data_IF_002236247319
#
_entry.id   IF_002236247319
#
_cell.length_a   1.000
_cell.length_b   1.000
_cell.length_c   1.000
_cell.angle_alpha   90.00
_cell.angle_beta   90.00
_cell.angle_gamma   90.00
#
_symmetry.space_group_name_H-M   'P 1'
#
loop_
_entity.id
_entity.type
_entity.pdbx_description
1 polymer ?
#
# COMPACT_ATOMS: atom_id res chain seq x y z
N UNK A 1 51.13 1.64 72.95
CA UNK A 1 50.10 1.72 72.19
C UNK A 1 50.28 1.59 70.77
N UNK A 2 50.14 0.34 70.38
CA UNK A 2 50.45 0.03 69.03
C UNK A 2 49.05 0.56 68.11
N UNK A 3 49.17 1.69 67.25
CA UNK A 3 48.33 2.20 65.83
C UNK A 3 48.23 0.73 65.27
N UNK A 4 47.52 -0.22 64.82
CA UNK A 4 47.22 -0.72 63.66
C UNK A 4 46.62 0.33 62.77
N UNK A 5 46.56 0.22 61.80
CA UNK A 5 46.35 1.08 60.61
C UNK A 5 45.54 0.03 59.82
N UNK A 6 44.48 -0.11 59.42
CA UNK A 6 43.61 -0.71 58.49
C UNK A 6 43.69 -0.08 57.32
N UNK A 7 44.37 -1.60 56.56
CA UNK A 7 44.53 -1.08 54.59
C UNK A 7 43.37 -1.92 54.68
N UNK A 8 42.57 -1.10 53.88
CA UNK A 8 41.22 -1.60 53.23
C UNK A 8 41.50 -1.58 51.69
N UNK A 9 41.81 -2.91 51.25
CA UNK A 9 42.08 -3.52 49.96
C UNK A 9 40.30 -3.56 49.18
N UNK A 10 39.64 -2.49 48.82
CA UNK A 10 38.65 -1.97 48.16
C UNK A 10 39.19 -2.80 47.03
N UNK A 11 38.61 -3.85 46.52
CA UNK A 11 37.93 -4.98 45.35
C UNK A 11 37.52 -3.78 43.99
N UNK A 12 38.92 -3.45 43.47
CA UNK A 12 38.37 -3.24 42.12
C UNK A 12 38.09 -4.45 41.59
N UNK A 13 36.77 -3.94 41.26
CA UNK A 13 36.59 -4.82 39.86
C UNK A 13 37.54 -4.75 38.40
N UNK A 14 37.99 -5.64 38.70
CA UNK A 14 38.41 -5.73 37.02
C UNK A 14 37.54 -5.30 35.91
N UNK A 15 38.00 -3.99 35.31
CA UNK A 15 37.60 -3.19 34.59
C UNK A 15 37.75 -4.35 33.01
N UNK A 16 36.78 -5.21 32.69
CA UNK A 16 36.92 -5.98 31.29
C UNK A 16 36.90 -4.91 30.36
N UNK A 17 37.93 -4.21 29.28
CA UNK A 17 38.29 -3.51 28.24
C UNK A 17 37.24 -4.28 26.93
N UNK A 18 36.88 -5.24 27.48
CA UNK A 18 36.31 -6.38 26.00
C UNK A 18 34.43 -6.26 26.05
N UNK A 19 34.27 -5.73 27.05
CA UNK A 19 32.68 -5.65 27.14
C UNK A 19 32.16 -4.02 26.86
N UNK A 20 30.95 -4.89 26.10
CA UNK A 20 30.10 -3.69 25.62
C UNK A 20 29.04 -3.47 27.19
N UNK A 21 28.88 -1.89 27.75
CA UNK A 21 28.18 -1.97 28.98
C UNK A 21 27.05 -1.03 28.29
N UNK A 22 26.68 -0.50 27.14
CA UNK A 22 25.70 0.19 26.87
C UNK A 22 25.68 0.52 25.60
N UNK A 23 24.58 0.70 24.87
CA UNK A 23 24.01 0.67 23.49
C UNK A 23 23.51 2.15 23.53
N UNK A 24 24.22 3.12 23.03
CA UNK A 24 23.84 4.56 22.92
C UNK A 24 23.12 5.25 21.74
N UNK A 25 23.35 4.22 21.04
CA UNK A 25 22.71 4.80 19.36
C UNK A 25 22.32 3.12 18.27
N UNK A 26 21.48 3.37 17.52
CA UNK A 26 21.46 2.53 16.50
C UNK A 26 21.23 3.43 15.17
N UNK A 27 21.71 3.25 14.28
CA UNK A 27 21.45 4.05 12.99
C UNK A 27 21.51 3.20 11.63
N UNK A 28 20.41 3.15 11.16
CA UNK A 28 20.25 2.68 9.52
C UNK A 28 20.88 3.18 8.72
N UNK A 29 22.29 3.00 7.82
CA UNK A 29 22.49 3.82 7.14
C UNK A 29 22.83 3.37 5.34
N UNK A 30 22.51 3.64 4.86
CA UNK A 30 22.43 3.52 2.99
C UNK A 30 23.53 3.04 2.67
N UNK A 31 24.76 4.04 2.83
CA UNK A 31 26.54 2.73 2.61
C UNK A 31 26.50 1.47 3.29
N UNK A 32 25.66 1.17 4.37
CA UNK A 32 26.01 -0.15 5.10
C UNK A 32 24.82 -0.90 4.34
N UNK A 33 24.34 -0.47 3.75
CA UNK A 33 23.24 -1.73 3.15
C UNK A 33 23.05 -1.35 1.62
N UNK A 34 24.33 -1.19 1.03
CA UNK A 34 24.14 -1.79 -0.28
C UNK A 34 24.45 -3.06 -0.77
N UNK A 35 23.93 -3.00 -2.25
CA UNK A 35 23.75 -4.05 -2.87
C UNK A 35 24.20 -4.17 -4.21
N UNK A 36 25.40 -5.29 -4.40
CA UNK A 36 25.54 -4.36 -6.32
C UNK A 36 24.78 -5.42 -7.54
N UNK A 37 23.41 -4.33 -8.38
CA UNK A 37 22.54 -4.84 -8.92
C UNK A 37 23.13 -4.39 -10.38
N UNK A 38 23.14 -5.71 -11.39
CA UNK A 38 23.47 -5.48 -12.53
C UNK A 38 24.95 -4.52 -12.84
N UNK A 39 25.96 -4.90 -11.69
CA UNK A 39 27.42 -4.27 -11.73
C UNK A 39 27.16 -2.47 -11.58
N UNK A 40 26.02 -2.36 -10.96
CA UNK A 40 26.01 -1.26 -10.11
C UNK A 40 25.98 -1.17 -8.99
N UNK A 41 26.12 -0.46 -7.88
CA UNK A 41 25.88 0.08 -6.62
C UNK A 41 24.60 0.84 -6.64
N UNK A 42 23.68 0.02 -6.00
CA UNK A 42 22.33 -0.16 -5.34
C UNK A 42 22.15 0.01 -4.09
N UNK A 43 20.85 0.67 -3.13
CA UNK A 43 20.81 0.12 -1.92
C UNK A 43 19.65 -0.62 -1.88
N UNK A 44 19.10 -1.74 -0.79
CA UNK A 44 18.74 -2.95 -0.90
C UNK A 44 17.54 -2.38 -0.69
N UNK A 45 16.45 -3.44 -1.53
CA UNK A 45 14.69 -2.71 -1.44
C UNK A 45 14.55 -2.71 0.19
N UNK A 46 14.80 -3.69 1.14
CA UNK A 46 14.58 -3.83 1.78
C UNK A 46 14.91 -2.62 3.11
N UNK A 47 16.40 -1.91 2.50
CA UNK A 47 16.42 -0.61 3.04
C UNK A 47 15.60 0.53 2.77
N UNK A 48 15.87 0.37 1.56
CA UNK A 48 14.46 1.18 0.65
C UNK A 48 12.96 1.57 1.17
N UNK A 49 12.63 -0.02 1.36
CA UNK A 49 11.14 -0.04 1.87
C UNK A 49 10.84 0.63 3.77
N UNK A 50 12.27 0.83 4.31
CA UNK A 50 12.29 1.72 5.59
C UNK A 50 11.21 2.85 5.72
N UNK A 51 11.08 3.68 4.44
CA UNK A 51 10.78 5.03 4.07
C UNK A 51 9.70 5.05 2.98
N UNK A 52 8.94 5.71 3.31
CA UNK A 52 8.04 6.16 2.54
C UNK A 52 8.28 6.59 0.71
N UNK A 53 8.19 5.18 -0.38
CA UNK A 53 8.33 5.61 -1.83
C UNK A 53 7.94 6.36 -1.84
N UNK A 54 8.58 7.49 -2.11
CA UNK A 54 7.89 8.96 -2.98
C UNK A 54 8.24 8.82 -4.83
N UNK A 55 6.80 8.41 -4.69
CA UNK A 55 7.24 8.62 -7.04
C UNK A 55 7.61 9.49 -7.46
N UNK A 56 7.97 9.59 -8.60
CA UNK A 56 9.38 8.72 -9.22
C UNK A 56 10.50 8.30 -7.81
N UNK A 57 11.36 6.94 -8.19
CA UNK A 57 12.03 6.07 -7.37
C UNK A 57 13.38 7.00 -7.47
N UNK A 58 14.03 7.62 -6.38
CA UNK A 58 15.14 8.38 -6.19
C UNK A 58 16.46 7.54 -5.93
N UNK A 59 17.35 8.42 -6.97
CA UNK A 59 18.87 8.13 -6.43
C UNK A 59 19.18 7.67 -4.98
N UNK A 60 20.56 7.16 -4.78
CA UNK A 60 20.85 7.05 -3.35
C UNK A 60 21.27 7.89 -2.31
N UNK A 61 21.92 8.77 -3.07
CA UNK A 61 21.92 10.29 -2.61
C UNK A 61 20.85 10.93 -2.53
N UNK A 62 19.62 10.94 -2.23
CA UNK A 62 18.81 11.20 -2.01
C UNK A 62 17.93 10.57 -0.64
N UNK A 63 18.44 9.61 -0.01
CA UNK A 63 17.63 8.97 0.93
C UNK A 63 18.10 9.58 2.15
N UNK A 64 19.39 10.47 2.07
CA UNK A 64 20.20 10.90 3.04
C UNK A 64 19.17 11.31 4.60
N UNK A 65 17.75 12.17 3.76
CA UNK A 65 16.99 13.07 4.79
C UNK A 65 16.10 12.21 5.24
N UNK A 66 15.33 10.97 4.36
CA UNK A 66 14.52 10.22 4.66
C UNK A 66 15.71 8.98 6.32
N UNK A 67 16.42 9.01 5.82
CA UNK A 67 17.66 8.33 7.03
C UNK A 67 17.63 9.14 8.06
N UNK A 68 18.00 10.25 8.24
CA UNK A 68 18.04 11.06 9.35
C UNK A 68 16.97 11.24 9.87
N UNK A 69 15.76 11.58 9.01
CA UNK A 69 14.41 11.33 9.78
C UNK A 69 14.14 9.90 11.00
N UNK A 70 14.39 8.73 9.87
CA UNK A 70 14.05 7.59 10.40
C UNK A 70 15.22 7.72 12.07
N UNK A 71 16.09 7.89 11.44
CA UNK A 71 17.26 7.38 13.09
C UNK A 71 17.19 8.88 14.00
N UNK A 72 16.61 9.52 13.64
CA UNK A 72 16.15 10.26 14.80
C UNK A 72 15.07 10.32 15.77
N UNK A 73 14.22 8.92 15.21
CA UNK A 73 12.71 8.75 15.94
C UNK A 73 13.30 7.59 16.41
N UNK A 74 14.44 6.81 15.94
CA UNK A 74 14.81 5.68 16.87
C UNK A 74 15.10 6.50 18.60
N UNK A 75 14.53 5.23 19.78
CA UNK A 75 14.37 5.79 20.93
C UNK A 75 15.11 4.54 21.79
N UNK A 76 15.73 4.28 22.34
CA UNK A 76 16.14 3.74 23.32
C UNK A 76 15.69 3.92 25.35
N UNK A 77 14.93 2.72 25.47
CA UNK A 77 14.24 3.04 26.63
C UNK A 77 14.65 2.01 27.04
N UNK A 78 15.94 1.57 28.50
CA UNK A 78 16.96 0.33 28.73
C UNK A 78 17.19 0.05 28.29
N UNK A 79 16.86 -1.73 27.84
CA UNK A 79 17.49 -2.53 27.21
C UNK A 79 16.04 -2.89 25.97
N UNK A 80 15.56 -1.86 25.62
CA UNK A 80 14.43 -1.77 24.53
C UNK A 80 15.03 -0.80 23.53
N UNK A 81 14.86 -0.98 22.29
CA UNK A 81 15.85 0.15 21.20
C UNK A 81 14.48 -0.03 20.13
N UNK A 82 14.13 1.38 19.83
CA UNK A 82 12.14 1.17 19.03
C UNK A 82 12.22 1.88 18.12
N UNK A 83 12.50 1.00 16.87
CA UNK A 83 12.62 1.66 15.69
C UNK A 83 10.77 2.01 15.24
N UNK A 84 10.54 3.15 14.93
CA UNK A 84 9.48 3.53 14.45
C UNK A 84 9.54 4.03 12.98
N UNK A 85 8.62 3.28 12.21
CA UNK A 85 8.70 3.30 10.94
C UNK A 85 7.47 3.50 10.34
N UNK A 86 7.11 4.31 8.87
CA UNK A 86 5.77 4.75 8.31
C UNK A 86 5.35 3.43 7.66
N UNK A 87 4.57 3.32 7.72
CA UNK A 87 3.93 2.16 6.45
C UNK A 87 4.13 2.57 4.94
N UNK A 88 4.90 1.47 4.92
CA UNK A 88 4.98 1.28 3.34
C UNK A 88 4.62 -0.74 2.93
N UNK A 89 3.64 -0.48 2.12
CA UNK A 89 3.54 -1.76 1.54
C UNK A 89 4.81 -2.55 1.19
N UNK A 90 5.75 -2.09 0.51
CA UNK A 90 7.06 -2.73 0.36
C UNK A 90 7.82 -3.13 1.34
N UNK A 91 7.29 -2.85 3.09
CA UNK A 91 7.90 -3.54 4.00
C UNK A 91 7.49 -4.82 3.82
N UNK A 92 6.30 -5.34 3.13
CA UNK A 92 6.28 -7.09 3.09
C UNK A 92 6.87 -7.84 2.02
N UNK A 93 8.29 -8.26 2.39
CA UNK A 93 9.44 -9.12 2.10
C UNK A 93 8.33 -9.88 1.42
N UNK A 94 8.78 -10.80 0.37
CA UNK A 94 8.40 -12.30 -0.39
C UNK A 94 9.54 -12.90 0.19
N UNK A 95 10.65 -12.72 0.35
CA UNK A 95 11.93 -13.28 0.49
C UNK A 95 12.21 -12.68 1.92
N UNK A 96 13.34 -13.80 2.73
CA UNK A 96 14.38 -13.09 3.50
C UNK A 96 15.65 -12.08 3.27
N UNK A 97 15.34 -11.22 4.42
CA UNK A 97 16.50 -10.06 3.75
C UNK A 97 17.19 -9.59 4.92
N UNK A 98 18.45 -8.98 5.00
CA UNK A 98 18.89 -8.26 5.76
C UNK A 98 19.26 -7.00 5.77
N UNK A 99 19.43 -6.37 7.27
CA UNK A 99 19.37 -4.91 7.34
C UNK A 99 20.10 -4.89 8.26
N UNK A 100 21.52 -4.27 7.89
CA UNK A 100 22.75 -3.78 8.73
C UNK A 100 22.32 -2.47 9.58
N UNK A 101 22.21 -2.66 10.94
CA UNK A 101 22.72 -1.33 11.81
C UNK A 101 23.77 -1.13 12.20
N UNK A 102 24.18 -0.19 12.06
CA UNK A 102 25.52 0.88 12.70
C UNK A 102 25.01 1.30 14.24
N UNK A 103 25.91 0.82 15.56
CA UNK A 103 25.21 0.74 16.82
C UNK A 103 26.36 1.25 17.59
N UNK A 104 26.29 2.64 17.85
CA UNK A 104 27.36 3.30 18.85
C UNK A 104 27.28 2.30 20.23
N UNK A 105 28.29 2.34 21.02
CA UNK A 105 27.92 2.14 22.38
C UNK A 105 29.15 2.48 23.16
N UNK A 106 29.19 2.44 24.43
CA UNK A 106 30.31 2.36 25.28
C UNK A 106 30.88 1.16 25.91
N UNK A 107 32.31 1.23 25.63
CA UNK A 107 33.07 -0.16 26.89
C UNK A 107 32.90 0.47 27.84
N UNK A 108 33.75 0.13 28.52
CA UNK A 108 33.80 0.16 30.41
C UNK A 108 34.38 1.52 30.41
N UNK A 109 34.54 2.07 31.97
CA UNK A 109 34.36 3.91 32.20
C UNK A 109 36.20 4.33 31.70
N UNK A 110 35.93 5.54 31.09
CA UNK A 110 37.60 5.99 30.16
C UNK A 110 37.74 5.37 28.75
N UNK A 111 36.95 4.26 27.98
CA UNK A 111 37.09 4.24 26.70
C UNK A 111 36.08 5.11 25.92
N UNK A 112 37.13 5.39 24.40
CA UNK A 112 36.12 5.97 23.67
C UNK A 112 35.33 4.85 23.26
N UNK A 113 33.60 5.36 22.49
CA UNK A 113 32.48 5.19 22.27
C UNK A 113 33.09 4.54 20.89
N UNK A 114 32.80 2.90 20.62
CA UNK A 114 33.03 2.09 19.68
C UNK A 114 32.27 1.83 18.97
N UNK A 115 32.17 1.85 17.71
CA UNK A 115 30.71 1.41 16.51
C UNK A 115 30.93 0.18 15.70
N UNK A 116 29.50 -0.63 16.01
CA UNK A 116 29.62 -1.55 14.76
C UNK A 116 28.80 -2.24 14.22
N UNK A 117 29.12 -2.75 12.85
CA UNK A 117 28.29 -2.81 12.04
C UNK A 117 27.46 -4.46 12.40
N UNK A 118 26.00 -4.82 12.71
CA UNK A 118 25.20 -5.40 12.74
C UNK A 118 24.35 -5.94 12.02
N UNK A 119 24.31 -7.44 10.99
CA UNK A 119 23.42 -7.90 10.04
C UNK A 119 22.13 -8.14 11.40
N UNK A 120 20.83 -7.78 10.90
CA UNK A 120 19.76 -8.21 11.60
C UNK A 120 18.83 -8.67 10.14
N UNK A 121 18.84 -10.08 10.27
CA UNK A 121 17.78 -11.14 9.36
C UNK A 121 16.62 -11.23 9.64
N UNK A 122 15.73 -10.56 8.67
CA UNK A 122 14.09 -10.10 8.71
C UNK A 122 13.78 -11.50 7.55
N UNK A 123 12.82 -12.07 8.26
CA UNK A 123 11.90 -13.46 7.63
C UNK A 123 11.49 -12.73 6.46
N UNK A 124 11.12 -13.29 5.33
CA UNK A 124 9.78 -13.58 4.38
C UNK A 124 8.60 -13.27 5.39
N UNK A 125 7.74 -12.08 4.50
CA UNK A 125 6.43 -12.13 5.69
C UNK A 125 6.50 -11.79 6.94
N UNK A 126 7.70 -11.20 7.30
CA UNK A 126 7.76 -10.64 8.79
C UNK A 126 7.46 -9.30 9.36
N UNK A 127 7.71 -8.54 8.34
CA UNK A 127 6.96 -7.27 8.27
C UNK A 127 5.72 -6.53 7.92
N UNK A 128 4.63 -7.98 7.50
CA UNK A 128 3.17 -8.24 7.09
C UNK A 128 2.76 -6.84 7.89
N UNK A 129 1.37 -5.94 7.47
CA UNK A 129 0.66 -5.09 7.92
C UNK A 129 0.51 -5.45 9.58
N UNK A 130 -0.29 -6.91 9.45
CA UNK A 130 -0.81 -7.40 10.83
C UNK A 130 0.72 -7.41 11.85
N UNK A 131 1.69 -8.00 11.27
CA UNK A 131 2.75 -8.31 12.36
C UNK A 131 3.24 -6.95 13.17
N UNK A 132 3.54 -6.11 11.93
CA UNK A 132 3.88 -4.83 12.33
C UNK A 132 3.08 -3.76 13.15
N UNK A 133 1.68 -3.86 13.21
CA UNK A 133 0.72 -3.75 14.23
C UNK A 133 1.28 -3.88 15.73
N UNK A 134 1.27 -5.03 15.76
CA UNK A 134 1.72 -5.14 16.74
C UNK A 134 2.89 -4.93 17.38
N UNK A 135 4.09 -5.46 16.94
CA UNK A 135 5.61 -4.89 16.67
C UNK A 135 6.23 -5.97 16.12
N UNK A 136 7.64 -5.76 15.76
CA UNK A 136 8.13 -7.06 15.23
C UNK A 136 9.70 -6.72 16.57
N UNK A 137 10.17 -7.96 17.03
CA UNK A 137 11.28 -7.99 17.84
C UNK A 137 12.45 -8.83 17.03
N UNK A 138 13.60 -8.15 17.39
CA UNK A 138 14.75 -8.90 16.77
C UNK A 138 15.83 -9.26 18.70
N UNK A 139 16.17 -9.77 18.74
CA UNK A 139 17.33 -9.67 19.43
C UNK A 139 18.88 -9.28 18.95
N UNK A 140 19.62 -8.59 19.64
CA UNK A 140 20.94 -8.28 19.22
C UNK A 140 21.94 -9.38 19.70
N UNK A 141 22.72 -9.92 18.80
CA UNK A 141 22.95 -11.11 19.32
C UNK A 141 24.52 -10.93 20.62
N UNK A 142 24.54 -11.74 21.48
CA UNK A 142 25.50 -11.80 22.46
C UNK A 142 26.86 -10.99 22.51
N UNK A 143 27.34 -11.37 21.37
CA UNK A 143 28.76 -10.87 20.59
C UNK A 143 28.33 -10.16 19.55
N UNK A 144 29.50 -9.07 19.35
CA UNK A 144 29.38 -7.98 18.49
C UNK A 144 31.03 -7.99 18.51
N UNK A 145 31.42 -8.50 17.25
CA UNK A 145 32.69 -8.59 16.99
C UNK A 145 33.40 -9.36 18.20
N UNK A 146 34.55 -8.73 18.32
CA UNK A 146 35.06 -10.03 19.51
C UNK A 146 34.58 -9.29 20.60
N UNK A 147 33.46 -8.44 21.36
CA UNK A 147 33.06 -7.97 22.00
C UNK A 147 31.97 -8.74 22.65
N UNK A 148 32.06 -8.86 23.98
CA UNK A 148 30.49 -9.75 24.69
C UNK A 148 29.39 -8.24 24.54
N UNK A 149 28.29 -8.45 24.66
CA UNK A 149 27.62 -7.30 25.27
C UNK A 149 26.95 -8.01 26.31
N UNK A 150 27.04 -7.19 27.86
CA UNK A 150 26.29 -7.48 29.06
C UNK A 150 24.92 -7.69 29.32
N UNK A 151 24.34 -6.96 28.53
CA UNK A 151 22.67 -6.99 28.07
C UNK A 151 22.46 -7.24 27.05
N UNK A 152 20.67 -8.08 27.23
CA UNK A 152 20.05 -8.82 26.10
C UNK A 152 19.63 -7.39 25.65
N UNK A 153 19.67 -6.58 24.77
CA UNK A 153 18.89 -6.33 23.58
C UNK A 153 18.12 -6.57 22.69
N UNK A 154 16.50 -5.89 23.13
CA UNK A 154 15.93 -5.99 21.72
C UNK A 154 15.76 -4.69 21.32
N UNK A 155 15.48 -5.36 19.47
CA UNK A 155 14.84 -4.14 18.36
C UNK A 155 13.46 -4.63 18.25
N UNK A 156 12.35 -3.35 18.88
CA UNK A 156 11.11 -3.70 18.27
C UNK A 156 11.14 -2.45 17.29
N UNK A 157 10.75 -3.09 16.76
CA UNK A 157 10.45 -2.34 14.94
C UNK A 157 8.38 -2.85 14.89
N UNK A 158 8.38 -1.55 14.48
CA UNK A 158 6.34 -0.74 15.15
C UNK A 158 6.45 0.27 14.21
N UNK A 159 5.53 0.64 13.82
CA UNK A 159 5.08 1.48 12.90
C UNK A 159 4.73 3.36 13.87
N UNK A 160 5.17 4.14 13.35
CA UNK A 160 5.14 5.57 13.78
C UNK A 160 3.74 5.99 13.91
N UNK A 161 3.43 5.86 15.27
CA UNK A 161 1.88 6.20 15.56
C UNK A 161 1.90 7.72 15.26
N UNK A 162 2.75 8.79 15.31
CA UNK A 162 2.68 10.04 15.37
C UNK A 162 3.11 10.37 13.63
N UNK A 163 3.80 9.70 12.70
CA UNK A 163 4.24 9.96 11.53
C UNK A 163 2.56 10.74 11.09
N UNK A 164 1.41 10.44 11.13
CA UNK A 164 0.52 11.20 10.72
C UNK A 164 0.38 12.20 11.24
N UNK A 165 0.10 13.65 10.72
CA UNK A 165 0.15 14.94 11.67
C UNK A 165 -1.12 16.03 10.11
N UNK A 166 -1.24 15.94 9.66
CA UNK A 166 -2.60 16.37 8.58
C UNK A 166 -3.69 16.34 7.93
N UNK A 167 -3.26 15.62 6.80
CA UNK A 167 -3.84 14.97 6.15
C UNK A 167 -4.24 13.33 5.68
N UNK A 168 -3.30 12.95 6.25
CA UNK A 168 -3.19 11.13 5.69
C UNK A 168 -4.08 10.63 6.82
N UNK A 169 -4.07 10.96 8.09
CA UNK A 169 -5.00 10.27 9.13
C UNK A 169 -6.40 10.00 9.21
N UNK A 170 -7.00 10.76 8.32
CA UNK A 170 -8.29 10.40 7.97
C UNK A 170 -8.81 9.44 7.05
N UNK A 171 -7.57 9.35 6.20
CA UNK A 171 -7.73 8.33 5.29
C UNK A 171 -8.25 8.42 4.40
N UNK A 172 -9.24 10.20 3.82
CA UNK A 172 -10.44 10.32 3.21
C UNK A 172 -9.52 10.28 1.75
N UNK A 173 -10.13 9.80 0.97
CA UNK A 173 -10.23 10.19 -0.56
C UNK A 173 -10.68 11.27 -1.21
N UNK A 174 -11.65 12.08 -0.21
CA UNK A 174 -12.37 13.69 -0.83
C UNK A 174 -12.99 14.42 0.47
N UNK A 175 -13.14 15.46 0.50
CA UNK A 175 -13.34 16.28 1.58
C UNK A 175 -14.96 15.59 2.19
N UNK A 176 -14.90 15.88 3.22
CA UNK A 176 -15.98 14.84 4.04
C UNK A 176 -17.19 15.69 4.10
N UNK A 177 -17.50 16.52 3.73
CA UNK A 177 -18.94 17.73 2.93
C UNK A 177 -19.14 17.49 1.72
N UNK A 178 -18.22 16.43 0.90
CA UNK A 178 -18.84 15.59 -0.47
C UNK A 178 -20.44 14.91 -0.19
N UNK A 179 -21.06 15.72 -1.14
CA UNK A 179 -22.13 14.93 -1.25
C UNK A 179 -22.51 14.07 -2.41
N UNK A 180 -23.77 13.32 -2.14
CA UNK A 180 -23.73 12.54 -3.26
C UNK A 180 -23.88 13.24 -4.61
N UNK A 181 -23.51 12.28 -5.45
CA UNK A 181 -23.40 12.25 -6.93
C UNK A 181 -22.27 13.30 -7.32
N UNK A 182 -21.41 14.09 -6.42
CA UNK A 182 -20.37 14.62 -6.41
C UNK A 182 -19.36 13.46 -7.14
N UNK A 183 -18.09 14.26 -7.84
CA UNK A 183 -17.12 13.55 -8.51
C UNK A 183 -16.11 13.77 -7.26
N UNK A 184 -15.11 12.30 -7.43
CA UNK A 184 -14.47 12.03 -6.49
C UNK A 184 -13.30 11.78 -7.29
N UNK A 185 -12.61 13.65 -7.37
CA UNK A 185 -11.60 13.39 -8.61
C UNK A 185 -10.14 12.67 -8.21
N UNK A 186 -9.96 12.67 -6.89
CA UNK A 186 -8.76 12.29 -6.45
C UNK A 186 -8.71 10.64 -6.74
N UNK A 187 -9.78 10.43 -7.29
CA UNK A 187 -9.69 8.81 -7.88
C UNK A 187 -9.97 9.12 -9.18
N UNK A 188 -9.45 9.07 -10.57
CA UNK A 188 -9.27 9.34 -11.85
C UNK A 188 -8.94 8.50 -12.32
N UNK A 189 -9.41 8.30 -13.46
CA UNK A 189 -9.32 7.11 -15.12
C UNK A 189 -9.01 7.70 -15.86
N UNK A 190 -7.65 7.87 -16.60
CA UNK A 190 -7.69 8.63 -18.02
C UNK A 190 -7.75 7.16 -19.06
N UNK A 191 -8.53 8.08 -20.08
CA UNK A 191 -9.10 7.12 -21.05
C UNK A 191 -8.38 6.55 -21.81
N UNK A 192 -7.73 5.27 -21.99
CA UNK A 192 -6.92 4.92 -22.66
C UNK A 192 -5.39 5.16 -22.54
N UNK A 193 -5.32 4.62 -21.06
CA UNK A 193 -4.09 5.10 -20.32
C UNK A 193 -3.10 4.15 -20.74
N UNK A 194 -2.18 4.16 -20.89
CA UNK A 194 -0.53 3.24 -21.26
C UNK A 194 0.06 3.47 -20.29
N UNK A 195 0.17 2.32 -19.21
CA UNK A 195 1.15 2.08 -18.84
C UNK A 195 2.42 0.75 -18.95
N UNK A 196 3.01 0.80 -18.05
CA UNK A 196 4.09 -0.51 -18.38
C UNK A 196 3.56 -1.47 -16.97
N UNK A 197 3.22 -2.65 -17.51
CA UNK A 197 3.30 -4.07 -16.47
C UNK A 197 4.37 -4.84 -16.21
N UNK A 198 5.33 -5.14 -15.95
CA UNK A 198 6.45 -5.82 -16.27
C UNK A 198 7.03 -5.36 -17.61
N UNK A 199 7.34 -6.17 -18.08
CA UNK A 199 7.86 -5.44 -19.37
C UNK A 199 7.32 -5.21 -20.37
N UNK A 200 5.52 -5.26 -20.36
CA UNK A 200 5.27 -5.02 -21.50
C UNK A 200 4.15 -3.91 -21.23
N UNK A 201 3.61 -3.49 -22.53
CA UNK A 201 3.19 -1.73 -22.75
C UNK A 201 1.78 -2.44 -22.80
N UNK A 202 0.54 -2.24 -21.76
CA UNK A 202 -0.51 -2.61 -21.70
C UNK A 202 -1.39 -1.09 -21.78
N UNK A 203 -2.39 -1.05 -22.54
CA UNK A 203 -3.61 -0.01 -22.99
C UNK A 203 -4.70 -0.36 -21.72
N UNK A 204 -4.89 0.17 -20.46
CA UNK A 204 -6.16 0.34 -19.91
C UNK A 204 -7.21 1.20 -20.55
N UNK A 205 -8.16 0.51 -21.31
CA UNK A 205 -9.57 0.88 -21.99
C UNK A 205 -10.08 1.45 -20.50
N UNK A 206 -10.65 2.52 -19.61
CA UNK A 206 -11.11 3.63 -18.49
C UNK A 206 -12.32 3.80 -19.13
N UNK A 207 -12.29 3.41 -20.30
CA UNK A 207 -13.58 4.34 -21.71
C UNK A 207 -14.55 3.38 -21.91
N UNK A 208 -14.79 2.28 -21.74
CA UNK A 208 -15.44 1.12 -22.02
C UNK A 208 -16.74 1.58 -21.75
N UNK A 209 -17.25 1.97 -22.80
CA UNK A 209 -18.81 1.68 -22.96
C UNK A 209 -19.61 1.69 -23.87
N UNK A 210 -19.40 -0.02 -24.41
CA UNK A 210 -20.45 -0.62 -25.17
C UNK A 210 -18.99 -0.02 -26.93
N UNK A 211 -18.14 -0.72 -27.36
CA UNK A 211 -17.90 -1.33 -28.57
C UNK A 211 -17.82 -2.92 -28.70
N UNK A 212 -19.00 -3.44 -29.40
CA UNK A 212 -19.22 -4.45 -30.32
C UNK A 212 -20.75 -4.75 -30.32
N UNK A 213 -21.27 -4.56 -31.12
CA UNK A 213 -21.43 -4.69 -32.77
C UNK A 213 -22.08 -6.34 -32.81
N UNK A 214 -23.13 -6.52 -33.88
CA UNK A 214 -23.12 -5.89 -35.47
C UNK A 214 -24.46 -5.35 -35.69
N UNK A 215 -24.46 -4.83 -36.16
CA UNK A 215 -25.70 -5.08 -37.42
C UNK A 215 -25.90 -5.88 -38.58
N UNK A 216 -26.46 -7.37 -38.70
CA UNK A 216 -26.78 -8.02 -39.37
C UNK A 216 -27.41 -9.36 -38.97
N UNK A 217 -27.90 -9.51 -37.78
CA UNK A 217 -29.00 -10.13 -37.04
C UNK A 217 -29.29 -10.54 -36.06
N UNK A 218 -28.56 -9.98 -34.51
CA UNK A 218 -29.25 -10.09 -33.21
C UNK A 218 -28.70 -8.35 -32.47
N UNK A 219 -29.86 -7.91 -31.93
CA UNK A 219 -29.99 -6.49 -31.01
C UNK A 219 -28.91 -6.23 -30.16
N UNK A 220 -27.31 -5.68 -30.20
CA UNK A 220 -26.98 -5.00 -29.16
C UNK A 220 -26.69 -3.24 -29.48
N UNK A 221 -26.93 -2.37 -28.49
CA UNK A 221 -27.19 -1.03 -28.70
C UNK A 221 -26.43 -0.31 -29.32
N UNK A 222 -26.09 0.59 -29.98
CA UNK A 222 -25.22 0.84 -29.93
C UNK A 222 -25.03 2.41 -29.06
N UNK A 223 -23.63 3.27 -28.71
CA UNK A 223 -23.92 4.08 -27.57
C UNK A 223 -23.64 5.30 -28.43
N UNK A 224 -25.01 6.49 -28.17
CA UNK A 224 -25.20 7.53 -28.60
C UNK A 224 -24.79 8.78 -27.85
N UNK A 225 -23.82 9.58 -28.28
CA UNK A 225 -23.67 10.76 -27.22
C UNK A 225 -22.22 10.20 -26.63
N UNK A 226 -21.68 9.57 -26.95
CA UNK A 226 -20.05 8.72 -26.41
C UNK A 226 -19.22 10.36 -26.88
N UNK A 227 -19.15 11.30 -26.34
CA UNK A 227 -18.12 12.36 -26.96
C UNK A 227 -17.00 11.76 -25.92
N UNK A 228 -15.78 10.89 -26.88
CA UNK A 228 -14.29 10.90 -26.03
C UNK A 228 -14.15 12.19 -25.50
N UNK A 229 -14.64 13.47 -25.73
CA UNK A 229 -13.95 14.98 -25.60
C UNK A 229 -13.70 15.29 -23.55
N UNK A 230 -14.38 14.06 -22.57
CA UNK A 230 -13.37 14.47 -21.40
C UNK A 230 -11.83 13.39 -21.72
N UNK A 231 -10.82 14.09 -21.04
CA UNK A 231 -9.76 12.79 -20.93
C UNK A 231 -10.07 11.79 -19.80
N UNK A 232 -10.70 11.73 -18.83
CA UNK A 232 -10.87 10.85 -17.74
C UNK A 232 -11.92 10.76 -17.14
N UNK A 233 -12.03 9.98 -16.70
CA UNK A 233 -13.19 9.53 -16.22
C UNK A 233 -13.58 9.27 -14.37
N UNK A 234 -14.46 10.30 -13.71
CA UNK A 234 -14.57 10.23 -11.86
C UNK A 234 -15.40 9.30 -11.48
N UNK A 235 -15.86 8.38 -10.57
CA UNK A 235 -16.73 7.84 -10.06
C UNK A 235 -17.07 9.03 -9.12
N UNK A 236 -18.36 8.82 -8.71
CA UNK A 236 -19.18 9.83 -7.76
C UNK A 236 -19.38 8.85 -6.33
N UNK A 237 -19.77 9.59 -5.41
CA UNK A 237 -20.56 9.28 -4.11
C UNK A 237 -21.86 8.83 -4.31
N UNK A 238 -22.22 7.57 -3.91
CA UNK A 238 -23.27 6.22 -3.65
C UNK A 238 -24.10 7.36 -2.59
N UNK A 239 -23.82 7.28 -1.53
CA UNK A 239 -24.64 7.68 -0.30
C UNK A 239 -24.16 8.92 0.74
N UNK A 240 -25.07 9.49 1.06
CA UNK A 240 -24.24 10.28 2.29
C UNK A 240 -23.27 9.89 3.47
N UNK A 241 -22.58 10.66 3.49
CA UNK A 241 -21.62 10.72 4.58
C UNK A 241 -21.99 10.61 5.92
N UNK A 242 -21.48 9.42 6.49
CA UNK A 242 -21.95 9.16 8.29
C UNK A 242 -20.87 9.14 8.74
N UNK A 243 -20.83 9.17 10.40
CA UNK A 243 -19.72 8.69 10.79
C UNK A 243 -19.29 7.32 10.85
N UNK A 244 -19.59 7.05 10.99
CA UNK A 244 -19.56 5.10 10.49
C UNK A 244 -18.75 4.63 9.36
N UNK A 245 -18.95 5.56 8.02
CA UNK A 245 -18.31 5.24 6.87
C UNK A 245 -17.28 5.13 6.28
N UNK A 246 -16.68 4.23 6.20
CA UNK A 246 -15.54 3.98 6.26
C UNK A 246 -14.70 2.68 7.25
N UNK A 247 -15.41 3.18 8.24
CA UNK A 247 -14.37 2.06 9.35
C UNK A 247 -14.20 0.70 9.24
N UNK A 248 -14.95 0.01 8.65
CA UNK A 248 -15.13 -1.36 8.05
C UNK A 248 -15.33 -1.90 6.68
N UNK A 249 -15.29 -3.11 6.65
CA UNK A 249 -15.44 -3.63 4.97
C UNK A 249 -16.81 -3.70 5.02
N UNK A 250 -17.75 -3.86 6.17
CA UNK A 250 -19.47 -3.61 6.37
C UNK A 250 -19.72 -2.10 5.31
N UNK A 251 -19.01 -1.11 6.49
CA UNK A 251 -19.42 0.06 6.07
C UNK A 251 -18.89 0.46 4.76
N UNK A 252 -18.05 0.23 4.63
CA UNK A 252 -17.27 0.61 3.30
C UNK A 252 -18.05 2.10 2.81
N UNK A 253 -17.28 2.82 2.57
CA UNK A 253 -17.57 3.74 1.43
C UNK A 253 -17.56 3.84 0.38
N UNK A 254 -18.96 3.80 -0.82
CA UNK A 254 -19.48 3.15 -2.20
C UNK A 254 -19.23 4.58 -2.82
N UNK A 255 -18.54 4.01 -3.58
CA UNK A 255 -18.58 4.95 -4.83
C UNK A 255 -19.16 4.34 -6.08
N UNK A 256 -19.69 4.71 -7.56
CA UNK A 256 -19.83 3.86 -8.49
C UNK A 256 -19.46 5.10 -9.78
N UNK A 257 -18.60 4.45 -10.98
CA UNK A 257 -19.53 5.18 -11.76
C UNK A 257 -20.54 5.44 -12.57
N UNK A 258 -20.94 6.39 -12.66
CA UNK A 258 -22.60 6.48 -13.61
C UNK A 258 -22.41 6.03 -14.47
N UNK A 259 -23.79 5.04 -14.91
CA UNK A 259 -24.18 4.44 -15.85
C UNK A 259 -25.15 5.14 -16.97
N UNK A 260 -24.87 4.60 -18.19
CA UNK A 260 -25.29 4.91 -19.35
C UNK A 260 -27.13 4.43 -19.38
N UNK A 261 -27.39 5.06 -19.46
CA UNK A 261 -29.09 4.31 -19.78
C UNK A 261 -29.19 3.44 -20.91
N UNK A 262 -29.73 2.21 -20.68
CA UNK A 262 -30.04 1.19 -21.96
C UNK A 262 -31.54 1.81 -22.51
N UNK A 263 -31.78 1.55 -23.65
CA UNK A 263 -32.96 2.45 -24.36
C UNK A 263 -33.74 0.84 -23.87
N UNK A 264 -35.47 0.99 -24.01
CA UNK A 264 -35.92 -0.11 -23.77
C UNK A 264 -36.39 -1.08 -24.82
N UNK A 265 -35.18 -1.23 -25.66
CA UNK A 265 -35.26 -2.46 -26.89
C UNK A 265 -33.58 -2.63 -27.16
N UNK A 266 -32.63 -2.64 -25.81
CA UNK A 266 -31.41 -2.85 -25.92
C UNK A 266 -31.02 -1.93 -26.86
N UNK A 267 -31.34 -1.18 -27.95
CA UNK A 267 -31.00 -0.84 -28.95
C UNK A 267 -30.19 0.36 -29.31
N UNK A 268 -30.04 1.32 -27.50
CA UNK A 268 -29.25 2.24 -28.27
C UNK A 268 -28.83 2.76 -26.00
N UNK A 269 -27.55 2.40 -25.89
CA UNK A 269 -27.06 3.58 -24.61
C UNK A 269 -27.15 5.22 -24.58
N UNK A 270 -27.72 5.70 -23.94
CA UNK A 270 -27.67 7.22 -24.03
C UNK A 270 -26.81 7.61 -22.73
N UNK A 271 -25.72 8.37 -22.56
CA UNK A 271 -25.21 8.77 -21.76
C UNK A 271 -25.08 10.66 -21.48
N UNK A 272 -25.66 10.40 -20.50
CA UNK A 272 -25.69 12.04 -19.90
C UNK A 272 -24.63 12.63 -19.53
N UNK A 273 -23.57 12.31 -18.71
CA UNK A 273 -22.87 12.84 -17.99
C UNK A 273 -21.20 11.92 -18.44
N UNK A 274 -20.58 12.50 -19.97
CA UNK A 274 -19.93 11.60 -20.00
C UNK A 274 -18.19 11.49 -18.95
N UNK A 275 -18.11 12.30 -18.40
CA UNK A 275 -17.05 12.78 -17.58
C UNK A 275 -17.08 11.69 -16.03
N UNK A 276 -18.27 11.07 -15.83
CA UNK A 276 -18.80 10.24 -14.84
C UNK A 276 -19.25 9.17 -15.30
N UNK A 277 -19.53 8.56 -16.02
CA UNK A 277 -20.08 7.65 -16.86
C UNK A 277 -18.67 6.56 -17.38
N UNK A 278 -18.91 5.75 -16.60
CA UNK A 278 -18.24 4.07 -17.18
C UNK A 278 -19.48 3.16 -17.12
N UNK A 279 -19.41 2.02 -18.13
CA UNK A 279 -20.50 0.92 -17.74
C UNK A 279 -19.43 -0.50 -18.56
N UNK A 280 -19.97 -1.43 -17.92
CA UNK A 280 -19.48 -2.92 -18.55
C UNK A 280 -20.88 -3.07 -18.89
N UNK A 281 -20.18 -3.79 -20.27
CA UNK A 281 -20.86 -4.40 -21.30
C UNK A 281 -21.11 -6.21 -20.86
N UNK A 282 -22.21 -6.46 -21.48
CA UNK A 282 -22.13 -8.31 -21.06
C UNK A 282 -20.81 -8.83 -21.82
N UNK A 283 -20.60 -9.38 -21.13
CA UNK A 283 -19.27 -10.42 -21.38
C UNK A 283 -19.64 -12.08 -21.67
N UNK A 284 -21.03 -12.25 -21.54
CA UNK A 284 -21.25 -13.70 -21.80
C UNK A 284 -21.81 -14.02 -22.73
N UNK A 285 -22.20 -13.50 -23.76
CA UNK A 285 -22.49 -14.02 -24.91
C UNK A 285 -21.59 -13.84 -25.86
N UNK A 286 -20.38 -13.69 -25.76
CA UNK A 286 -19.26 -13.44 -26.46
C UNK A 286 -18.05 -14.65 -27.10
N UNK A 287 -19.38 -16.20 -26.75
CA UNK A 287 -18.08 -17.42 -26.93
C UNK A 287 -19.27 -18.14 -27.90
N UNK A 288 -18.29 -18.88 -28.85
CA UNK A 288 -19.01 -19.64 -29.70
C UNK A 288 -18.28 -21.19 -29.49
N UNK A 289 -18.34 -21.94 -27.92
CA UNK A 289 -17.85 -22.87 -27.26
C UNK A 289 -16.37 -22.73 -26.44
N UNK A 290 -15.29 -22.94 -26.90
CA UNK A 290 -14.39 -22.49 -26.24
C UNK A 290 -13.57 -21.02 -26.63
N UNK A 291 -13.88 -20.56 -27.59
CA UNK A 291 -13.19 -19.21 -28.68
C UNK A 291 -14.45 -17.77 -28.41
N UNK A 292 -13.51 -16.90 -28.11
CA UNK A 292 -14.04 -15.67 -27.79
C UNK A 292 -14.78 -15.27 -29.42
N UNK A 293 -15.63 -14.58 -29.42
CA UNK A 293 -16.27 -14.66 -31.03
C UNK A 293 -15.92 -12.77 -31.29
N UNK A 294 -15.95 -12.05 -30.39
CA UNK A 294 -14.94 -10.60 -30.26
C UNK A 294 -14.07 -10.42 -29.28
N UNK A 295 -12.86 -10.03 -29.76
CA UNK A 295 -11.87 -9.93 -29.22
C UNK A 295 -12.35 -8.20 -28.48
N UNK A 296 -12.63 -8.34 -27.07
CA UNK A 296 -12.82 -7.22 -26.79
C UNK A 296 -11.52 -6.54 -26.60
N UNK A 297 -11.13 -5.09 -26.36
CA UNK A 297 -10.23 -4.49 -26.32
C UNK A 297 -10.00 -4.59 -24.14
N UNK A 298 -8.88 -4.54 -24.44
CA UNK A 298 -7.91 -5.32 -22.77
C UNK A 298 -9.31 -4.40 -21.98
N UNK A 299 -10.10 -4.88 -21.35
CA UNK A 299 -10.60 -4.43 -19.49
C UNK A 299 -10.02 -4.07 -18.98
N UNK A 300 -8.62 -3.65 -19.05
CA UNK A 300 -7.62 -3.48 -17.77
C UNK A 300 -8.41 -1.59 -17.13
N UNK A 301 -8.31 -1.94 -15.85
CA UNK A 301 -8.65 -0.82 -15.30
C UNK A 301 -7.45 0.12 -14.42
N UNK A 302 -7.04 1.09 -14.45
CA UNK A 302 -6.31 1.78 -13.86
C UNK A 302 -6.98 3.42 -13.19
N UNK A 303 -6.47 3.40 -11.62
CA UNK A 303 -6.76 4.88 -11.27
C UNK A 303 -5.76 5.52 -11.49
N UNK A 304 -4.99 5.72 -12.80
CA UNK A 304 -3.75 5.88 -12.71
C UNK A 304 -3.90 8.13 -12.16
N UNK A 305 -4.59 8.52 -12.17
CA UNK A 305 -4.94 10.07 -11.72
C UNK A 305 -5.16 9.96 -10.16
N UNK A 306 -4.87 8.61 -9.52
CA UNK A 306 -5.16 8.93 -7.91
C UNK A 306 -4.19 9.70 -7.14
N UNK A 307 -4.70 10.17 -6.49
CA UNK A 307 -4.02 11.32 -5.25
C UNK A 307 -5.01 10.91 -3.97
N UNK A 308 -4.03 10.35 -3.44
CA UNK A 308 -3.93 10.03 -2.13
C UNK A 308 -3.57 11.20 -1.01
N UNK A 309 -4.21 10.74 0.04
CA UNK A 309 -3.58 12.19 1.28
C UNK A 309 -2.18 11.75 2.11
N UNK A 310 -1.87 13.11 1.87
CA UNK A 310 0.03 12.41 1.78
C UNK A 310 0.39 11.82 2.65
N UNK A 311 1.18 10.71 1.51
CA UNK A 311 1.72 9.55 2.64
C UNK A 311 0.64 8.36 2.47
N UNK A 312 -0.90 8.47 2.12
CA UNK A 312 -1.01 7.19 2.85
C UNK A 312 -1.39 6.36 1.38
N UNK A 313 -1.29 4.83 1.15
CA UNK A 313 -1.34 4.09 0.50
C UNK A 313 -2.74 2.96 0.51
N UNK A 314 -3.12 2.89 -0.83
CA UNK A 314 -3.82 1.66 -1.41
C UNK A 314 -3.32 0.55 -0.72
N UNK A 315 -4.22 -0.65 -0.14
CA UNK A 315 -4.09 -1.56 0.19
C UNK A 315 -5.17 -2.52 0.58
N UNK A 316 -4.82 -4.06 -0.11
CA UNK A 316 -6.25 -4.67 0.49
C UNK A 316 -6.02 -6.03 1.35
N UNK A 317 -4.52 -5.77 2.07
CA UNK A 317 -4.06 -6.86 3.22
C UNK A 317 -5.42 -6.99 4.02
N UNK A 318 -5.68 -8.56 4.33
CA UNK A 318 -6.90 -8.71 6.12
C UNK A 318 -8.26 -8.19 4.44
N UNK A 319 -8.51 -7.89 3.83
CA UNK A 319 -9.76 -7.60 3.18
C UNK A 319 -10.41 -8.72 2.26
N UNK A 320 -11.52 -8.98 2.52
CA UNK A 320 -11.85 -10.55 1.90
C UNK A 320 -12.38 -10.08 0.77
N UNK A 321 -13.77 -9.27 0.64
CA UNK A 321 -14.74 -8.93 -0.54
C UNK A 321 -15.67 -10.36 -1.05
N UNK A 322 -16.07 -10.38 -1.48
CA UNK A 322 -17.44 -11.27 -2.04
C UNK A 322 -17.71 -11.52 -3.33
N UNK A 323 -17.72 -13.20 -2.91
CA UNK A 323 -17.73 -13.57 -3.86
C UNK A 323 -17.12 -14.10 -5.47
N UNK A 324 -15.50 -13.51 -4.83
CA UNK A 324 -14.74 -13.44 -6.06
C UNK A 324 -14.67 -14.63 -7.07
N UNK A 325 -14.33 -15.68 -6.69
CA UNK A 325 -14.35 -16.84 -7.33
C UNK A 325 -15.87 -17.50 -7.88
N UNK A 326 -16.95 -17.32 -7.34
CA UNK A 326 -17.70 -17.59 -7.73
C UNK A 326 -18.41 -17.07 -9.00
N UNK A 327 -18.77 -18.35 -9.96
CA UNK A 327 -19.33 -18.05 -11.09
C UNK A 327 -20.88 -17.54 -10.73
N UNK A 328 -21.25 -16.25 -11.86
CA UNK A 328 -22.60 -15.93 -11.66
C UNK A 328 -23.16 -15.40 -10.38
N UNK A 329 -22.57 -14.83 -9.54
CA UNK A 329 -22.86 -14.01 -8.95
C UNK A 329 -22.49 -12.23 -8.75
N UNK A 330 -22.70 -11.09 -8.11
CA UNK A 330 -21.92 -10.25 -7.23
C UNK A 330 -20.52 -10.50 -7.17
N UNK A 331 -19.61 -9.95 -7.63
CA UNK A 331 -18.00 -9.88 -7.25
C UNK A 331 -17.76 -8.63 -6.78
N UNK A 332 -17.78 -8.55 -5.62
CA UNK A 332 -16.79 -7.17 -4.72
C UNK A 332 -15.08 -7.44 -4.50
N UNK A 333 -14.48 -7.56 -5.02
CA UNK A 333 -12.53 -8.09 -4.94
C UNK A 333 -11.82 -7.52 -4.50
N UNK A 334 -11.14 -7.81 -3.57
CA UNK A 334 -10.21 -7.12 -3.22
C UNK A 334 -9.19 -6.68 -4.13
N UNK A 335 -9.54 -5.35 -4.55
CA UNK A 335 -8.20 -4.93 -5.87
C UNK A 335 -7.42 -3.96 -5.44
N UNK A 336 -6.15 -3.38 -5.85
CA UNK A 336 -5.32 -2.34 -5.39
C UNK A 336 -5.69 -0.95 -6.77
N UNK A 337 -6.32 -0.44 -6.84
CA UNK A 337 -7.02 0.10 -7.85
C UNK A 337 -5.58 1.02 -8.49
N UNK A 338 -4.99 1.18 -8.48
CA UNK A 338 -3.74 1.81 -9.20
C UNK A 338 -2.49 0.78 -9.68
N UNK A 339 -2.81 -0.21 -9.90
CA UNK A 339 -1.89 -1.04 -10.04
C UNK A 339 -2.39 -2.05 -11.80
N UNK A 340 -3.43 -1.38 -12.17
CA UNK A 340 -3.94 -1.98 -12.99
C UNK A 340 -4.52 -3.59 -13.05
N UNK A 341 -6.24 -3.30 -13.36
CA UNK A 341 -6.89 -4.83 -12.80
C UNK A 341 -8.23 -5.14 -13.97
N UNK A 342 -8.32 -6.31 -14.04
CA UNK A 342 -9.45 -6.26 -14.88
C UNK A 342 -10.92 -6.61 -14.42
N UNK A 343 -11.70 -6.11 -14.81
CA UNK A 343 -12.93 -6.48 -14.16
C UNK A 343 -13.93 -7.71 -15.45
N UNK A 344 -13.78 -8.52 -14.50
CA UNK A 344 -14.86 -9.44 -15.08
C UNK A 344 -16.32 -9.93 -14.26
N UNK A 345 -17.25 -9.73 -15.87
CA UNK A 345 -18.84 -9.61 -15.26
C UNK A 345 -19.56 -10.87 -16.14
N UNK A 346 -19.55 -11.50 -15.30
CA UNK A 346 -20.18 -12.90 -15.81
C UNK A 346 -21.76 -12.77 -16.06
N UNK A 347 -22.45 -12.13 -15.15
CA UNK A 347 -23.79 -11.15 -15.15
C UNK A 347 -24.22 -10.59 -15.59
N UNK A 348 -25.14 -9.89 -16.80
CA UNK A 348 -25.84 -8.87 -17.09
C UNK A 348 -26.73 -8.04 -15.81
N UNK A 349 -27.23 -8.60 -15.04
CA UNK A 349 -27.97 -8.03 -14.33
C UNK A 349 -27.16 -7.80 -13.08
N UNK A 350 -26.41 -7.95 -12.77
CA UNK A 350 -25.32 -7.72 -11.36
C UNK A 350 -24.71 -6.88 -11.62
N UNK A 351 -24.27 -5.81 -10.59
CA UNK A 351 -23.17 -4.70 -10.28
C UNK A 351 -21.93 -5.94 -9.93
N UNK A 352 -20.91 -5.32 -10.81
CA UNK A 352 -19.71 -5.91 -9.78
C UNK A 352 -18.56 -4.68 -9.47
N UNK A 353 -17.67 -4.97 -8.67
CA UNK A 353 -17.05 -4.14 -7.88
C UNK A 353 -14.99 -4.71 -7.60
N UNK A 354 -14.62 -3.30 -6.81
CA UNK A 354 -13.69 -3.60 -6.21
C UNK A 354 -13.62 -3.00 -4.44
N UNK A 355 -13.01 -3.69 -3.80
CA UNK A 355 -13.24 -3.25 -2.26
C UNK A 355 -11.54 -2.78 -1.86
N UNK A 356 -11.53 -2.05 -1.15
CA UNK A 356 -10.00 -1.79 -0.94
C UNK A 356 -9.94 -0.77 0.23
N UNK A 357 -8.71 -0.47 1.30
CA UNK A 357 -8.71 0.53 2.12
C UNK A 357 -7.41 1.31 1.50
N UNK A 358 -7.56 2.63 2.30
CA UNK A 358 -6.83 3.54 2.34
C UNK A 358 -6.10 3.42 3.86
N UNK A 359 -4.62 3.63 3.60
CA UNK A 359 -4.05 3.29 5.11
C UNK A 359 -3.08 4.25 5.09
N UNK A 360 -3.11 4.59 6.12
CA UNK A 360 -2.47 6.26 6.38
C UNK A 360 -0.82 5.83 6.84
N UNK A 361 -0.03 6.44 7.08
CA UNK A 361 2.08 6.04 7.47
C UNK A 361 1.65 5.49 8.97
N UNK A 362 0.99 6.16 9.77
CA UNK A 362 0.74 5.11 11.00
C UNK A 362 0.33 4.30 11.12
N UNK A 363 -0.08 3.59 9.77
CA UNK A 363 -0.42 1.65 9.62
C UNK A 363 -1.41 1.26 10.81
N UNK A 364 -1.79 2.80 11.25
CA UNK A 364 -3.36 1.63 12.02
C UNK A 364 -4.42 2.52 11.55
N UNK A 365 -4.48 4.14 11.26
CA UNK A 365 -5.75 4.49 10.68
C UNK A 365 -5.99 4.35 9.39
N UNK A 366 -7.08 4.03 9.13
CA UNK A 366 -7.46 3.43 7.82
C UNK A 366 -8.97 3.45 7.49
N UNK A 367 -9.40 4.02 5.87
CA UNK A 367 -10.84 3.83 5.60
C UNK A 367 -11.22 2.56 4.67
N UNK A 368 -12.06 2.10 4.38
CA UNK A 368 -12.99 0.90 3.22
C UNK A 368 -13.41 1.64 2.11
N UNK A 369 -13.28 1.15 1.18
CA UNK A 369 -13.82 2.05 0.20
C UNK A 369 -14.59 0.73 -1.26
N UNK A 370 -15.62 1.19 -1.67
CA UNK A 370 -16.29 0.02 -2.33
C UNK A 370 -15.53 1.15 -3.86
N UNK A 371 -15.37 0.41 -5.01
CA UNK A 371 -15.96 1.19 -6.55
C UNK A 371 -16.59 0.28 -6.85
N UNK A 372 -17.96 0.74 -7.11
CA UNK A 372 -18.57 -0.15 -7.73
C UNK A 372 -19.02 -0.07 -9.54
N UNK A 373 -18.80 -0.96 -10.26
CA UNK A 373 -19.30 -0.78 -11.92
C UNK A 373 -20.44 -1.50 -12.51
N UNK A 374 -21.43 -0.16 -12.33
CA UNK A 374 -23.04 -0.70 -12.47
C UNK A 374 -23.05 -1.60 -13.72
N UNK A 375 -23.84 -1.99 -13.57
CA UNK A 375 -24.46 -3.14 -14.63
C UNK A 375 -25.66 -2.77 -15.82
N UNK A 376 -25.66 -3.13 -16.79
CA UNK A 376 -27.00 -2.13 -17.93
C UNK A 376 -28.17 -2.90 -18.01
N UNK A 377 -27.83 -4.18 -17.65
CA UNK A 377 -29.53 -5.04 -17.57
C UNK A 377 -30.33 -5.37 -16.10
N UNK A 378 -30.49 -3.70 -15.87
CA UNK A 378 -31.87 -3.43 -15.09
C UNK A 378 -33.14 -4.07 -15.59
N UNK A 379 -33.26 -5.05 -15.56
CA UNK A 379 -34.79 -5.18 -16.02
C UNK A 379 -35.78 -4.08 -15.18
N UNK A 380 -36.65 -3.44 -15.60
CA UNK A 380 -37.80 -3.06 -14.71
C UNK A 380 -38.29 -4.03 -13.89
N UNK A 381 -38.08 -3.93 -12.69
CA UNK A 381 -38.93 -4.89 -11.88
C UNK A 381 -40.34 -4.70 -11.61
N UNK A 382 -41.24 -5.42 -12.70
CA UNK A 382 -42.43 -5.23 -13.02
C UNK A 382 -43.32 -5.87 -11.82
#
# INVERSE_FOLDING_TARGET
MLTSGVIVFSCGKEIDKNQITEVKSIDFLAEKNKVTVEDKQDVSDLFKSLFIIKTPERAISAYTEEQKALNSKITIEGDNIYVKMPYNPALKLDEAGILTATITSSSAPGTSPATFDIPISIGANEFTHQKMITGVVKKLPKKIGDKDIEKEYSIHFKYDKDAAKSASDKCDLFPTDTTVDSPINNLSFTRNHQYKKLEETITANNSYVCENAEVNGKNHGKCNGLSKTSKAVTPVLTTALTSKNGDSEANAIEMHFEGGTLSHHFVSTTISNPEKSFDIGILAHDYDGDNPKFTMPNFEFIADGAVLPDGAFFSVEGVNGTDCDVKYKQKICPIIPNTGFKMYNPMPLVDNGIIFKVVAQNGINKKFYKLIFKNKNTRPRF
#
